data_IF_208166661696
#
_entry.id   IF_208166661696
#
_cell.length_a   1.000
_cell.length_b   1.000
_cell.length_c   1.000
_cell.angle_alpha   90.00
_cell.angle_beta   90.00
_cell.angle_gamma   90.00
#
_symmetry.space_group_name_H-M   'P 1'
#
loop_
_entity.id
_entity.type
_entity.pdbx_description
1 polymer ?
#
# COMPACT_ATOMS: atom_id res chain seq x y z
N UNK A 1 -49.01 9.45 22.21
CA UNK A 1 -48.15 8.54 21.71
C UNK A 1 -46.77 8.73 21.81
N UNK A 2 -46.01 9.11 22.44
CA UNK A 2 -44.73 9.36 23.00
C UNK A 2 -43.69 7.91 23.58
N UNK A 3 -44.61 7.42 24.24
CA UNK A 3 -44.35 6.34 25.11
C UNK A 3 -43.26 5.20 24.32
N UNK A 4 -43.88 4.98 22.98
CA UNK A 4 -43.72 3.58 21.74
C UNK A 4 -42.32 4.39 21.07
N UNK A 5 -41.70 5.45 21.16
CA UNK A 5 -41.14 5.20 20.26
C UNK A 5 -39.55 5.45 20.72
N UNK A 6 -39.00 5.31 21.76
CA UNK A 6 -37.56 4.97 22.21
C UNK A 6 -37.90 3.11 22.49
N UNK A 7 -38.68 2.18 22.55
CA UNK A 7 -38.86 0.85 22.37
C UNK A 7 -38.50 0.51 21.39
N UNK A 8 -39.25 1.00 20.26
CA UNK A 8 -39.45 1.05 18.86
C UNK A 8 -37.80 1.07 17.80
N UNK A 9 -37.13 2.25 18.66
CA UNK A 9 -35.76 2.51 17.93
C UNK A 9 -34.72 1.58 18.45
N UNK A 10 -35.46 1.15 20.28
CA UNK A 10 -34.28 -0.04 20.33
C UNK A 10 -34.09 -0.93 20.29
N UNK A 11 -35.72 -1.45 19.64
CA UNK A 11 -36.15 -2.82 18.57
C UNK A 11 -35.27 -2.66 17.64
N UNK A 12 -35.87 -1.48 16.93
CA UNK A 12 -34.45 -1.30 15.83
C UNK A 12 -33.18 -1.62 15.43
N UNK A 13 -32.62 -0.88 16.54
CA UNK A 13 -31.22 -0.99 16.94
C UNK A 13 -30.57 -2.12 16.85
N UNK A 14 -31.70 -3.04 17.93
CA UNK A 14 -31.30 -4.69 18.85
C UNK A 14 -31.30 -5.48 17.48
N UNK A 15 -32.49 -5.34 16.29
CA UNK A 15 -32.98 -5.98 15.60
C UNK A 15 -31.39 -5.98 13.95
N UNK A 16 -30.88 -4.61 13.80
CA UNK A 16 -29.49 -4.40 13.34
C UNK A 16 -28.57 -4.64 13.64
N UNK A 17 -28.12 -4.66 14.95
CA UNK A 17 -26.77 -5.35 15.48
C UNK A 17 -27.04 -6.81 15.91
N UNK A 18 -28.09 -7.36 15.98
CA UNK A 18 -28.21 -8.93 16.05
C UNK A 18 -28.23 -9.39 14.41
N UNK A 19 -28.71 -9.03 13.45
CA UNK A 19 -28.78 -8.98 12.17
C UNK A 19 -27.17 -8.85 11.63
N UNK A 20 -26.56 -7.69 12.10
CA UNK A 20 -24.64 -7.58 11.10
C UNK A 20 -24.64 -8.69 12.07
N UNK A 21 -24.69 -9.25 13.42
CA UNK A 21 -23.91 -10.33 14.33
C UNK A 21 -24.11 -12.07 13.37
N UNK A 22 -25.23 -11.87 12.83
CA UNK A 22 -25.51 -13.14 11.95
C UNK A 22 -25.09 -13.32 11.08
N UNK A 23 -24.76 -11.89 10.04
CA UNK A 23 -24.02 -11.96 9.07
C UNK A 23 -22.33 -11.80 9.10
N UNK A 24 -21.68 -12.17 10.10
CA UNK A 24 -20.49 -11.89 10.42
C UNK A 24 -20.32 -13.09 10.97
N UNK A 25 -20.96 -13.58 11.86
CA UNK A 25 -21.20 -15.50 11.88
C UNK A 25 -21.08 -16.40 10.35
N UNK A 26 -21.96 -15.73 10.25
CA UNK A 26 -22.02 -16.83 8.26
C UNK A 26 -20.97 -16.46 7.92
N UNK A 27 -20.64 -15.02 7.79
CA UNK A 27 -18.67 -14.78 6.67
C UNK A 27 -17.82 -16.02 7.66
N UNK A 28 -17.68 -15.60 9.22
CA UNK A 28 -16.58 -16.63 9.36
C UNK A 28 -17.06 -17.62 9.36
N UNK A 29 -18.25 -18.26 9.40
CA UNK A 29 -18.16 -19.52 9.11
C UNK A 29 -18.22 -20.18 7.28
N UNK A 30 -18.08 -19.26 6.30
CA UNK A 30 -17.46 -19.12 5.15
C UNK A 30 -16.24 -19.30 5.07
N UNK A 31 -15.82 -18.47 5.79
CA UNK A 31 -14.06 -18.39 5.74
C UNK A 31 -12.97 -19.71 6.38
N UNK A 32 -14.01 -20.41 7.33
CA UNK A 32 -13.32 -21.29 8.19
C UNK A 32 -14.08 -22.58 7.33
N UNK A 33 -14.78 -22.52 6.28
CA UNK A 33 -14.71 -23.74 5.72
C UNK A 33 -14.67 -23.35 4.07
N UNK A 34 -13.48 -22.22 3.32
CA UNK A 34 -13.86 -21.98 2.01
C UNK A 34 -14.71 -22.08 1.47
N UNK A 35 -16.08 -21.53 1.91
CA UNK A 35 -17.23 -21.79 0.93
C UNK A 35 -17.40 -20.47 0.40
N UNK A 36 -18.01 -20.03 -0.93
CA UNK A 36 -18.16 -18.62 -1.26
C UNK A 36 -16.68 -17.99 -1.46
N UNK A 37 -15.67 -18.52 -1.78
CA UNK A 37 -14.18 -17.57 -1.92
C UNK A 37 -14.75 -17.84 -3.65
N UNK A 38 -14.05 -15.91 -4.06
CA UNK A 38 -13.79 -15.88 -5.36
C UNK A 38 -12.46 -16.72 -5.77
N UNK A 39 -12.31 -17.30 -6.73
CA UNK A 39 -11.41 -18.09 -7.33
C UNK A 39 -10.15 -17.06 -7.80
N UNK A 40 -8.82 -17.41 -7.33
CA UNK A 40 -7.98 -16.44 -8.23
C UNK A 40 -7.78 -16.52 -9.81
N UNK A 41 -7.95 -15.27 -10.05
CA UNK A 41 -7.81 -15.43 -11.53
C UNK A 41 -6.51 -16.11 -11.78
N UNK A 42 -6.96 -16.29 -13.60
CA UNK A 42 -5.13 -16.89 -13.99
C UNK A 42 -4.35 -15.88 -15.03
N UNK A 43 -3.07 -16.24 -15.18
CA UNK A 43 -2.59 -15.13 -15.58
C UNK A 43 -3.82 -15.10 -17.47
N UNK A 44 -3.74 -13.59 -17.51
CA UNK A 44 -4.63 -14.21 -19.18
C UNK A 44 -3.36 -13.85 -20.06
N UNK A 45 -3.18 -14.52 -21.34
CA UNK A 45 -2.21 -14.74 -22.39
C UNK A 45 -2.37 -13.33 -23.04
N UNK A 46 -3.31 -12.75 -22.99
CA UNK A 46 -3.39 -11.55 -23.29
C UNK A 46 -3.05 -10.66 -23.36
N UNK A 47 -2.81 -10.28 -22.23
CA UNK A 47 -1.79 -9.20 -21.85
C UNK A 47 -0.32 -9.46 -21.47
N UNK A 48 -0.27 -10.77 -21.27
CA UNK A 48 1.61 -11.37 -21.62
C UNK A 48 1.74 -11.54 -23.02
N UNK A 49 1.50 -10.67 -23.98
CA UNK A 49 1.39 -10.86 -25.22
C UNK A 49 3.21 -11.02 -25.48
N UNK A 50 3.35 -12.27 -25.87
CA UNK A 50 4.87 -13.40 -26.44
C UNK A 50 5.08 -14.14 -25.34
N UNK A 51 4.44 -14.89 -24.23
CA UNK A 51 5.15 -15.50 -23.74
C UNK A 51 4.67 -17.03 -24.03
N UNK A 52 3.73 -17.28 -25.52
CA UNK A 52 3.53 -18.52 -25.76
C UNK A 52 5.03 -18.79 -27.31
N UNK A 53 6.12 -18.88 -26.59
CA UNK A 53 7.29 -19.31 -27.41
C UNK A 53 8.27 -19.91 -27.23
N UNK A 54 9.40 -20.18 -27.68
CA UNK A 54 10.87 -20.10 -27.32
C UNK A 54 11.33 -19.55 -26.46
N UNK A 55 12.24 -19.46 -25.60
CA UNK A 55 12.81 -18.33 -24.81
C UNK A 55 13.01 -17.04 -25.34
N UNK A 56 13.65 -17.32 -26.87
CA UNK A 56 13.95 -15.99 -27.93
C UNK A 56 12.71 -15.44 -28.12
N UNK A 57 11.28 -15.80 -28.05
CA UNK A 57 10.28 -15.31 -28.46
C UNK A 57 9.20 -14.77 -27.25
N UNK A 58 9.95 -15.07 -26.33
CA UNK A 58 9.48 -14.66 -24.48
C UNK A 58 10.30 -13.03 -24.72
N UNK A 59 11.29 -13.13 -25.06
CA UNK A 59 12.25 -12.41 -24.77
C UNK A 59 12.24 -11.02 -25.73
N UNK A 60 11.86 -11.46 -27.04
CA UNK A 60 11.40 -10.53 -27.90
C UNK A 60 10.05 -9.69 -27.44
N UNK A 61 9.28 -9.95 -26.45
CA UNK A 61 7.73 -9.72 -26.27
C UNK A 61 7.83 -8.58 -25.26
N UNK A 62 8.71 -9.48 -23.94
CA UNK A 62 9.15 -8.53 -22.71
C UNK A 62 10.30 -8.11 -23.22
N UNK A 63 11.32 -7.08 -23.56
CA UNK A 63 12.49 -6.81 -23.87
C UNK A 63 13.06 -6.41 -22.14
N UNK A 64 14.05 -6.36 -21.93
CA UNK A 64 14.58 -5.79 -20.78
C UNK A 64 14.38 -4.59 -20.00
N UNK A 65 13.79 -3.59 -21.11
CA UNK A 65 13.45 -2.02 -20.69
C UNK A 65 12.10 -1.87 -21.71
N UNK A 66 10.96 -1.42 -21.15
CA UNK A 66 10.14 -1.15 -21.69
C UNK A 66 9.28 -0.02 -21.56
N UNK A 67 7.84 0.55 -22.10
CA UNK A 67 7.46 1.07 -21.31
C UNK A 67 5.70 0.43 -21.95
N UNK A 68 4.35 1.12 -20.97
CA UNK A 68 3.68 0.10 -21.10
C UNK A 68 2.03 0.73 -20.12
N UNK A 69 0.83 0.71 -20.40
CA UNK A 69 -0.26 1.64 -20.01
C UNK A 69 -0.79 0.54 -18.79
N UNK A 70 -1.02 0.61 -17.88
CA UNK A 70 -1.52 -0.03 -16.52
C UNK A 70 -2.34 0.48 -15.87
N UNK A 71 -4.16 -0.30 -16.37
CA UNK A 71 -5.27 0.02 -15.58
C UNK A 71 -5.42 -0.02 -14.55
N UNK A 72 -5.78 0.94 -13.56
CA UNK A 72 -6.19 0.80 -12.27
C UNK A 72 -7.70 1.27 -11.93
N UNK A 73 -7.80 1.69 -10.44
CA UNK A 73 -9.25 2.24 -10.45
C UNK A 73 -8.94 3.36 -9.62
N UNK A 74 -9.79 4.97 -9.97
CA UNK A 74 -9.31 5.41 -8.72
C UNK A 74 -10.79 5.96 -8.26
N UNK A 75 -11.00 6.49 -6.85
CA UNK A 75 -12.23 6.57 -6.79
C UNK A 75 -12.80 8.01 -7.03
N UNK A 76 -11.74 9.19 -7.30
CA UNK A 76 -12.52 9.87 -8.34
C UNK A 76 -12.41 9.61 -9.97
N UNK A 77 -12.46 8.25 -10.15
CA UNK A 77 -12.66 8.31 -11.79
C UNK A 77 -14.20 8.06 -11.97
N UNK A 78 -14.52 8.93 -13.13
CA UNK A 78 -15.76 8.42 -13.61
C UNK A 78 -16.42 7.00 -13.78
N UNK A 79 -17.76 7.11 -14.57
CA UNK A 79 -18.30 5.56 -14.90
C UNK A 79 -18.12 4.56 -13.93
N UNK A 80 -16.95 3.63 -14.66
CA UNK A 80 -16.64 2.41 -13.80
C UNK A 80 -15.65 2.69 -12.44
N UNK A 81 -14.83 3.82 -12.71
CA UNK A 81 -14.13 4.05 -11.53
C UNK A 81 -12.41 3.44 -12.40
N UNK A 82 -12.20 3.44 -13.89
CA UNK A 82 -10.80 2.87 -14.18
C UNK A 82 -10.25 4.19 -14.63
N UNK A 83 -9.04 4.29 -14.22
CA UNK A 83 -8.03 5.14 -14.27
C UNK A 83 -6.47 4.03 -14.97
N UNK A 84 -5.81 5.56 -16.06
CA UNK A 84 -4.52 4.63 -16.74
C UNK A 84 -3.45 5.60 -16.59
N UNK A 85 -2.11 4.44 -16.00
CA UNK A 85 -1.16 5.38 -15.63
C UNK A 85 0.18 4.68 -16.82
N UNK A 86 0.97 5.44 -17.55
CA UNK A 86 2.17 4.97 -18.07
C UNK A 86 3.29 4.86 -17.20
N UNK A 87 4.10 3.65 -17.24
CA UNK A 87 5.19 3.26 -16.47
C UNK A 87 5.89 2.27 -17.39
N UNK A 88 6.95 2.70 -16.66
CA UNK A 88 8.26 2.34 -17.56
C UNK A 88 8.63 0.72 -16.72
N UNK A 89 8.90 -0.29 -16.97
CA UNK A 89 9.34 -1.32 -16.62
C UNK A 89 10.88 -1.41 -17.18
N UNK A 90 11.86 -1.48 -16.00
CA UNK A 90 13.49 -2.19 -16.88
C UNK A 90 13.88 -3.21 -15.81
N UNK A 91 14.35 -4.61 -16.01
CA UNK A 91 14.82 -5.37 -15.93
C UNK A 91 16.81 -5.36 -14.71
N UNK A 92 16.69 -4.34 -15.30
CA UNK A 92 18.06 -3.85 -14.73
C UNK A 92 18.22 -2.95 -13.73
N UNK A 93 17.16 -2.72 -12.88
CA UNK A 93 16.76 -1.81 -11.83
C UNK A 93 16.92 -3.19 -10.63
N UNK A 94 17.15 -4.01 -11.02
CA UNK A 94 17.09 -5.14 -9.45
C UNK A 94 18.95 -5.75 -9.99
N UNK A 95 20.37 -4.84 -10.59
CA UNK A 95 20.74 -5.42 -10.25
C UNK A 95 21.82 -4.33 -10.22
N UNK A 96 21.22 -2.74 -10.00
CA UNK A 96 21.68 -1.29 -8.66
C UNK A 96 21.56 -1.45 -6.95
N UNK A 97 22.35 -0.58 -6.51
CA UNK A 97 22.08 -0.48 -5.26
C UNK A 97 20.85 -0.55 -4.74
N UNK A 98 20.63 -1.36 -4.23
CA UNK A 98 19.03 -1.55 -2.98
C UNK A 98 19.09 0.29 -2.37
N UNK A 99 20.07 0.58 -2.06
CA UNK A 99 20.69 1.77 -0.97
C UNK A 99 20.11 2.94 -1.95
N UNK A 100 20.44 2.91 -3.05
CA UNK A 100 20.39 4.03 -4.37
C UNK A 100 18.82 4.37 -4.67
N UNK A 101 18.04 5.22 -4.47
CA UNK A 101 17.14 5.67 -4.99
C UNK A 101 16.79 5.81 -6.43
N UNK A 102 15.47 5.12 -7.18
CA UNK A 102 15.13 5.08 -8.39
C UNK A 102 14.11 5.53 -8.69
N UNK A 103 13.93 7.02 -9.05
CA UNK A 103 12.52 7.80 -9.50
C UNK A 103 11.48 6.70 -10.41
N UNK A 104 12.55 5.98 -11.57
CA UNK A 104 11.45 5.62 -12.50
C UNK A 104 10.72 4.18 -11.91
N UNK A 105 11.78 3.42 -11.06
CA UNK A 105 11.13 2.62 -10.14
C UNK A 105 9.78 2.32 -9.19
N UNK A 106 10.36 4.02 -8.29
CA UNK A 106 9.02 4.39 -7.56
C UNK A 106 7.96 5.29 -8.06
N UNK A 107 8.11 5.70 -9.60
CA UNK A 107 6.72 5.65 -10.32
C UNK A 107 6.09 4.58 -10.64
N UNK A 108 6.48 3.35 -11.26
CA UNK A 108 6.09 2.03 -11.40
C UNK A 108 5.53 1.87 -9.82
N UNK A 109 6.15 1.76 -8.80
CA UNK A 109 5.78 1.02 -7.52
C UNK A 109 4.97 2.32 -7.03
N UNK A 110 4.36 3.07 -7.50
CA UNK A 110 2.92 3.48 -7.02
C UNK A 110 1.89 3.67 -7.66
N UNK A 111 1.94 2.95 -9.22
CA UNK A 111 0.89 2.43 -9.57
C UNK A 111 0.69 0.68 -9.26
N UNK A 112 1.77 0.00 -8.69
CA UNK A 112 1.82 -1.07 -8.37
C UNK A 112 0.92 -1.23 -7.11
N UNK A 113 1.42 -0.33 -6.31
CA UNK A 113 0.50 0.16 -4.59
C UNK A 113 -1.26 0.40 -4.95
N UNK A 114 -1.39 1.33 -6.37
CA UNK A 114 -3.09 1.32 -6.67
C UNK A 114 -3.25 0.02 -6.74
N UNK A 115 -2.60 -0.85 -7.78
CA UNK A 115 -3.89 -1.86 -8.04
C UNK A 115 -3.40 -2.70 -7.38
N UNK A 116 -3.16 -3.02 -6.03
CA UNK A 116 -3.61 -3.74 -4.63
C UNK A 116 -5.33 -3.04 -4.64
N UNK A 117 -5.41 -2.42 -4.48
CA UNK A 117 -6.62 -1.92 -4.22
C UNK A 117 -7.50 -2.25 -5.40
N UNK A 118 -7.14 -1.73 -6.81
CA UNK A 118 -8.39 -2.63 -7.80
C UNK A 118 -8.70 -4.04 -7.81
N UNK A 119 -7.33 -4.21 -7.29
CA UNK A 119 -7.60 -5.81 -7.45
C UNK A 119 -9.03 -6.73 -6.41
N UNK A 120 -8.79 -5.71 -5.21
CA UNK A 120 -10.12 -5.71 -4.59
C UNK A 120 -11.29 -6.00 -5.11
N UNK A 121 -11.66 -5.33 -5.82
CA UNK A 121 -12.81 -5.00 -6.82
C UNK A 121 -13.14 -5.92 -7.82
N UNK A 122 -12.48 -6.98 -8.10
CA UNK A 122 -12.71 -8.50 -8.53
C UNK A 122 -13.17 -9.50 -7.30
N UNK A 123 -12.38 -9.70 -6.56
CA UNK A 123 -12.63 -10.49 -5.03
C UNK A 123 -13.99 -10.06 -4.50
N UNK A 124 -14.32 -8.54 -4.79
CA UNK A 124 -15.90 -8.62 -4.44
C UNK A 124 -17.47 -8.64 -5.20
N UNK A 125 -16.72 -10.00 -6.00
CA UNK A 125 -17.66 -10.03 -6.69
C UNK A 125 -18.66 -9.31 -7.28
N UNK A 126 -18.01 -8.12 -8.09
CA UNK A 126 -18.92 -6.51 -8.26
C UNK A 126 -19.10 -7.13 -9.90
N UNK A 127 -19.97 -7.11 -10.57
CA UNK A 127 -20.39 -7.68 -12.25
C UNK A 127 -19.46 -7.22 -12.86
N UNK A 128 -18.80 -6.92 -13.85
CA UNK A 128 -17.56 -6.82 -14.38
C UNK A 128 -16.34 -6.21 -14.07
N UNK A 129 -15.35 -6.53 -12.67
CA UNK A 129 -14.53 -6.19 -12.78
C UNK A 129 -13.46 -6.68 -12.81
N UNK A 130 -12.15 -6.14 -13.85
CA UNK A 130 -11.01 -7.42 -14.45
C UNK A 130 -10.20 -7.27 -13.22
N UNK A 131 -9.57 -8.72 -13.21
CA UNK A 131 -8.25 -8.84 -12.25
C UNK A 131 -7.62 -7.63 -12.83
N UNK A 132 -7.35 -6.53 -12.34
CA UNK A 132 -6.33 -5.24 -13.22
C UNK A 132 -4.65 -6.00 -12.36
N UNK A 133 -5.11 -6.58 -11.17
CA UNK A 133 -3.49 -6.59 -10.91
C UNK A 133 -2.76 -7.97 -11.33
N UNK A 134 -3.01 -8.94 -11.95
CA UNK A 134 -2.67 -10.17 -12.80
C UNK A 134 -3.09 -9.20 -14.07
N UNK A 135 -3.89 -8.67 -14.60
CA UNK A 135 -3.16 -8.26 -16.07
C UNK A 135 -2.61 -7.52 -16.41
N UNK A 136 -1.76 -6.44 -15.33
CA UNK A 136 -0.44 -6.02 -14.85
C UNK A 136 0.39 -6.42 -15.06
N UNK A 137 0.57 -7.40 -13.69
CA UNK A 137 1.85 -8.38 -13.91
C UNK A 137 1.84 -9.33 -14.96
N UNK A 138 1.07 -9.89 -15.33
CA UNK A 138 1.22 -10.13 -16.57
C UNK A 138 2.22 -9.13 -18.21
N UNK A 139 1.67 -7.59 -17.92
CA UNK A 139 1.80 -7.04 -19.39
C UNK A 139 3.38 -7.05 -18.74
N UNK A 140 3.66 -6.70 -17.43
CA UNK A 140 4.75 -6.32 -16.91
C UNK A 140 5.95 -7.65 -17.30
N UNK A 141 5.49 -9.18 -17.76
CA UNK A 141 6.39 -10.03 -17.56
C UNK A 141 6.38 -11.15 -16.69
N UNK A 142 5.60 -10.84 -15.49
CA UNK A 142 5.22 -11.78 -14.41
C UNK A 142 4.67 -12.69 -14.59
N UNK A 143 5.48 -14.15 -14.61
CA UNK A 143 5.14 -15.76 -14.99
C UNK A 143 4.19 -16.10 -14.08
N UNK A 144 4.19 -15.39 -12.64
CA UNK A 144 3.34 -16.50 -11.26
C UNK A 144 3.20 -15.52 -10.65
N UNK A 145 1.55 -15.00 -10.44
CA UNK A 145 1.13 -14.30 -9.55
C UNK A 145 -0.14 -15.07 -8.84
N UNK A 146 -0.01 -14.41 -7.17
CA UNK A 146 -0.58 -15.36 -6.16
C UNK A 146 -1.66 -14.10 -5.56
N UNK A 147 -3.21 -13.65 -5.70
CA UNK A 147 -3.54 -13.03 -5.24
C UNK A 147 -4.83 -13.59 -4.42
N UNK A 148 -4.60 -14.89 -3.93
CA UNK A 148 -5.71 -15.99 -3.00
C UNK A 148 -5.30 -15.20 -1.51
N UNK A 149 -4.06 -14.17 -0.96
CA UNK A 149 -4.93 -13.29 0.24
C UNK A 149 -5.78 -12.54 -0.01
N UNK A 150 -6.20 -12.21 -1.10
CA UNK A 150 -7.57 -11.22 -1.38
C UNK A 150 -9.24 -11.85 -1.11
N UNK A 151 -9.21 -13.28 -1.02
CA UNK A 151 -10.50 -13.91 -0.56
C UNK A 151 -10.45 -13.40 0.68
N UNK A 152 -11.76 -13.16 1.01
CA UNK A 152 -12.29 -13.31 2.31
C UNK A 152 -11.69 -11.80 3.10
N UNK A 153 -11.22 -11.15 2.20
CA UNK A 153 -10.32 -9.94 2.71
C UNK A 153 -10.82 -8.49 2.17
N UNK A 154 -12.04 -8.90 1.01
CA UNK A 154 -11.91 -7.70 0.30
C UNK A 154 -13.30 -7.13 0.13
N UNK A 155 -14.21 -7.71 1.23
CA UNK A 155 -15.70 -7.04 1.50
C UNK A 155 -15.30 -6.09 2.52
N UNK A 156 -16.43 -5.09 3.03
CA UNK A 156 -16.70 -4.15 4.09
C UNK A 156 -16.85 -4.78 5.09
N UNK A 157 -18.01 -6.11 5.22
CA UNK A 157 -18.60 -6.89 5.96
C UNK A 157 -17.22 -7.85 6.23
N UNK A 158 -16.30 -8.50 5.48
CA UNK A 158 -15.13 -9.06 6.06
C UNK A 158 -14.30 -7.97 7.30
N UNK A 159 -14.28 -7.01 6.63
CA UNK A 159 -12.93 -5.82 7.58
C UNK A 159 -13.91 -5.24 8.96
N UNK A 160 -15.09 -5.34 8.77
CA UNK A 160 -15.89 -5.30 10.07
C UNK A 160 -16.21 -6.53 11.25
N UNK A 161 -15.98 -7.34 10.09
CA UNK A 161 -15.71 -8.41 11.10
C UNK A 161 -14.31 -9.18 11.61
N UNK A 162 -13.50 -8.38 11.15
CA UNK A 162 -11.76 -8.64 11.35
C UNK A 162 -12.18 -7.66 12.57
N UNK A 163 -12.34 -6.49 12.18
CA UNK A 163 -12.33 -5.39 13.88
C UNK A 163 -13.06 -6.20 15.02
N UNK A 164 -14.48 -7.03 14.68
CA UNK A 164 -14.74 -7.47 16.03
C UNK A 164 -14.39 -8.57 16.47
N UNK A 165 -13.46 -9.09 15.66
CA UNK A 165 -12.92 -10.53 16.06
C UNK A 165 -11.72 -10.55 16.49
N UNK A 166 -10.74 -9.49 16.39
CA UNK A 166 -9.85 -8.88 17.16
C UNK A 166 -8.61 -9.28 15.94
N UNK A 167 -9.07 -10.31 14.43
CA UNK A 167 -8.33 -10.40 13.10
C UNK A 167 -8.38 -9.20 12.83
N UNK A 168 -8.48 -7.57 13.04
CA UNK A 168 -8.57 -6.26 12.34
C UNK A 168 -6.85 -6.52 11.49
N UNK A 169 -5.73 -6.95 11.99
CA UNK A 169 -4.42 -7.14 11.72
C UNK A 169 -4.03 -7.43 10.07
N UNK A 170 -4.95 -8.18 9.31
CA UNK A 170 -4.64 -8.85 8.57
C UNK A 170 -5.25 -7.64 7.42
N UNK A 171 -3.97 -8.08 6.51
CA UNK A 171 -3.81 -7.36 5.01
C UNK A 171 -3.71 -8.21 3.74
N UNK A 172 -5.25 -7.70 2.65
CA UNK A 172 -4.75 -8.39 1.24
C UNK A 172 -3.22 -7.49 1.18
N UNK A 173 -2.54 -8.65 0.31
CA UNK A 173 -1.28 -8.34 -0.90
C UNK A 173 -1.35 -9.34 -2.08
N UNK A 174 -0.83 -8.93 -2.80
CA UNK A 174 -0.26 -9.76 -4.36
C UNK A 174 1.11 -10.02 -3.90
N UNK A 175 1.69 -11.22 -4.05
CA UNK A 175 2.69 -11.54 -4.18
C UNK A 175 3.31 -12.41 -5.91
N UNK A 176 4.24 -11.90 -6.37
CA UNK A 176 4.20 -12.60 -7.57
C UNK A 176 6.00 -12.61 -8.23
N UNK A 177 6.41 -13.58 -8.98
CA UNK A 177 7.49 -13.84 -9.04
C UNK A 177 7.77 -13.55 -10.86
N UNK A 178 8.81 -13.02 -11.39
CA UNK A 178 9.47 -12.54 -13.07
C UNK A 178 10.64 -13.07 -12.78
N UNK A 179 10.60 -13.91 -13.69
CA UNK A 179 12.45 -14.41 -14.27
C UNK A 179 12.80 -12.97 -14.81
N UNK A 180 13.81 -12.21 -14.43
CA UNK A 180 14.78 -11.49 -14.93
C UNK A 180 15.87 -12.04 -16.08
N UNK A 181 15.53 -11.23 -17.16
CA UNK A 181 16.70 -11.39 -18.07
C UNK A 181 18.32 -11.46 -17.69
N UNK A 182 18.32 -13.01 -18.10
CA UNK A 182 19.96 -13.75 -18.37
C UNK A 182 20.61 -12.68 -19.11
N UNK A 183 21.53 -12.19 -18.81
CA UNK A 183 22.60 -12.08 -19.22
C UNK A 183 23.36 -12.97 -19.49
N UNK A 184 23.81 -13.36 -20.96
CA UNK A 184 23.63 -14.44 -21.42
C UNK A 184 24.97 -15.91 -20.29
N UNK A 185 25.75 -15.17 -19.46
CA UNK A 185 26.67 -15.92 -18.72
C UNK A 185 26.42 -15.76 -17.36
N UNK A 186 25.63 -15.69 -16.50
CA UNK A 186 25.33 -15.54 -15.18
C UNK A 186 24.34 -16.60 -14.72
N UNK A 187 24.22 -16.93 -13.20
CA UNK A 187 23.29 -17.23 -12.70
C UNK A 187 21.53 -16.84 -12.71
N UNK A 188 20.60 -17.63 -12.96
CA UNK A 188 19.06 -17.25 -13.13
C UNK A 188 18.67 -15.99 -12.41
N UNK A 189 18.37 -15.23 -12.01
CA UNK A 189 17.59 -13.87 -11.09
C UNK A 189 16.21 -14.18 -11.15
N UNK A 190 15.32 -14.22 -10.20
CA UNK A 190 14.54 -14.02 -10.01
C UNK A 190 14.20 -12.48 -9.36
N UNK A 191 12.84 -12.10 -9.14
CA UNK A 191 12.54 -11.10 -8.67
C UNK A 191 11.28 -11.27 -7.81
N UNK A 192 10.84 -11.33 -6.98
CA UNK A 192 9.64 -11.07 -6.06
C UNK A 192 9.19 -10.16 -5.63
N UNK A 193 8.22 -9.94 -6.25
CA UNK A 193 7.35 -8.68 -5.77
C UNK A 193 6.20 -8.73 -4.56
N UNK A 194 6.08 -7.71 -3.95
CA UNK A 194 4.99 -7.77 -3.25
C UNK A 194 4.51 -6.61 -3.27
N UNK A 195 2.87 -6.16 -3.36
CA UNK A 195 2.40 -5.29 -3.36
C UNK A 195 0.93 -5.61 -2.08
N UNK A 196 1.70 -4.50 -1.60
CA UNK A 196 0.15 -4.71 0.13
C UNK A 196 -0.63 -3.73 -0.23
N UNK A 197 -1.86 -4.09 0.12
CA UNK A 197 -3.49 -3.52 -0.04
C UNK A 197 -3.79 -2.75 1.51
N UNK A 198 -3.99 -1.36 1.34
CA UNK A 198 -4.20 -0.51 2.11
C UNK A 198 -5.76 -0.50 2.96
N UNK A 199 -6.53 0.46 3.20
CA UNK A 199 -7.79 0.79 4.14
C UNK A 199 -8.70 1.08 2.71
N UNK A 200 -9.77 1.23 2.78
CA UNK A 200 -10.97 1.76 1.73
C UNK A 200 -11.90 2.55 2.58
N UNK A 201 -11.84 3.98 1.65
CA UNK A 201 -12.93 4.48 2.31
C UNK A 201 -13.05 5.20 3.44
N UNK A 202 -14.28 5.31 4.40
CA UNK A 202 -14.03 5.83 5.48
C UNK A 202 -13.37 4.90 6.69
N UNK A 203 -12.34 4.02 6.28
CA UNK A 203 -11.82 2.95 7.40
C UNK A 203 -10.65 3.19 7.37
N UNK A 204 -10.08 4.69 7.63
CA UNK A 204 -8.98 5.11 7.45
C UNK A 204 -8.98 5.52 8.88
N UNK A 205 -9.93 5.67 9.78
CA UNK A 205 -10.32 5.82 11.36
C UNK A 205 -9.98 4.40 12.01
N UNK A 206 -9.66 3.31 11.26
CA UNK A 206 -9.12 1.71 12.12
C UNK A 206 -7.61 2.47 11.95
N UNK A 207 -7.09 2.60 10.88
CA UNK A 207 -5.10 3.29 11.55
C UNK A 207 -5.02 3.63 13.07
N UNK A 208 -5.94 4.38 13.46
CA UNK A 208 -5.50 5.65 14.81
C UNK A 208 -5.91 4.14 15.67
N UNK A 209 -6.18 2.63 15.31
CA UNK A 209 -5.94 1.61 16.33
C UNK A 209 -4.37 1.32 16.59
N UNK A 210 -3.71 2.04 17.86
CA UNK A 210 -2.58 1.77 18.16
C UNK A 210 -1.97 0.83 18.94
N UNK A 211 -2.48 -0.16 19.07
CA UNK A 211 -2.75 -1.40 20.16
C UNK A 211 -0.86 -2.00 19.69
N UNK A 212 -0.38 -1.97 20.12
CA UNK A 212 1.19 -2.65 20.72
C UNK A 212 1.69 -4.03 20.34
N UNK A 213 2.50 -4.28 19.82
CA UNK A 213 3.07 -5.77 20.49
C UNK A 213 4.32 -5.51 20.82
N UNK A 214 5.16 -6.80 21.53
CA UNK A 214 5.86 -6.63 22.14
C UNK A 214 7.11 -6.03 22.05
N UNK A 215 7.62 -5.88 20.74
CA UNK A 215 8.75 -5.10 20.23
C UNK A 215 8.23 -3.49 19.55
N UNK A 216 7.16 -3.28 20.09
CA UNK A 216 6.82 -2.05 20.56
C UNK A 216 6.62 -1.07 18.67
N UNK A 217 6.30 -1.89 18.04
CA UNK A 217 5.39 -1.83 16.56
C UNK A 217 4.36 -1.58 16.43
N UNK A 218 3.72 -1.16 15.76
CA UNK A 218 2.25 -0.99 15.44
C UNK A 218 1.46 -2.40 15.57
N UNK A 219 0.94 -2.83 16.42
CA UNK A 219 0.71 -4.14 16.39
C UNK A 219 -0.53 -4.33 14.73
N UNK A 220 -1.55 -3.19 14.34
CA UNK A 220 -2.42 -3.31 13.69
C UNK A 220 -1.57 -3.64 12.56
N UNK A 221 -0.46 -3.81 12.11
CA UNK A 221 0.56 -4.63 11.22
C UNK A 221 1.53 -5.08 11.01
N UNK A 222 1.98 -5.39 12.13
CA UNK A 222 3.16 -6.31 12.31
C UNK A 222 2.43 -7.83 12.00
N UNK A 223 1.10 -8.19 12.30
CA UNK A 223 0.53 -9.75 11.86
C UNK A 223 0.70 -9.53 10.27
N UNK A 224 0.19 -8.59 9.78
CA UNK A 224 -0.13 -8.92 8.13
C UNK A 224 1.94 -8.62 7.57
N UNK A 225 2.43 -8.15 8.17
CA UNK A 225 3.88 -7.94 7.88
C UNK A 225 4.09 -9.30 8.05
N UNK A 226 4.18 -9.89 9.35
CA UNK A 226 5.35 -11.35 8.96
C UNK A 226 4.64 -12.62 8.43
N UNK A 227 2.80 -12.59 8.13
CA UNK A 227 2.71 -13.00 7.04
C UNK A 227 3.29 -13.00 5.70
N UNK A 228 3.35 -12.24 5.30
CA UNK A 228 4.18 -11.54 4.00
C UNK A 228 5.27 -11.98 4.18
N UNK A 229 6.23 -11.76 4.94
CA UNK A 229 7.38 -11.31 5.13
C UNK A 229 7.85 -13.14 5.12
N UNK A 230 6.67 -14.36 5.61
CA UNK A 230 7.18 -15.96 5.89
C UNK A 230 6.87 -16.16 4.21
N UNK A 231 6.09 -15.57 3.79
CA UNK A 231 5.58 -16.11 2.32
C UNK A 231 6.95 -15.47 1.24
N UNK A 232 7.24 -14.05 1.37
CA UNK A 232 8.66 -14.15 0.42
C UNK A 232 9.75 -14.82 0.96
N UNK A 233 9.47 -15.02 2.07
CA UNK A 233 11.00 -16.37 2.33
C UNK A 233 10.62 -17.46 1.87
N UNK A 234 9.45 -18.11 1.45
CA UNK A 234 9.28 -19.89 1.42
C UNK A 234 9.29 -19.45 0.01
N UNK A 235 8.79 -18.44 -1.41
CA UNK A 235 9.17 -18.18 -2.55
C UNK A 235 10.35 -17.78 -2.98
N UNK A 236 11.63 -17.35 -1.84
CA UNK A 236 12.84 -16.82 -2.11
C UNK A 236 13.88 -18.22 -2.24
N UNK A 237 13.31 -19.15 -0.68
CA UNK A 237 13.67 -20.59 -0.72
C UNK A 237 13.52 -21.35 -2.21
N UNK A 238 12.38 -21.08 -2.52
CA UNK A 238 12.35 -21.81 -4.04
C UNK A 238 12.78 -21.81 -5.24
N UNK A 239 12.85 -20.13 -5.49
CA UNK A 239 13.80 -19.82 -6.39
C UNK A 239 15.36 -20.27 -6.33
N UNK A 240 15.69 -19.80 -4.98
CA UNK A 240 16.63 -20.78 -4.75
C UNK A 240 17.07 -22.13 -4.95
N UNK A 241 16.45 -22.76 -4.58
CA UNK A 241 16.41 -24.36 -4.94
C UNK A 241 16.13 -24.75 -6.53
N UNK A 242 15.74 -24.02 -7.30
CA UNK A 242 15.99 -23.68 -8.35
C UNK A 242 17.30 -23.37 -8.98
N UNK A 243 18.41 -22.70 -7.89
CA UNK A 243 19.99 -21.63 -8.53
C UNK A 243 19.35 -20.16 -8.83
N UNK A 244 18.20 -19.60 -8.78
CA UNK A 244 18.30 -18.72 -9.30
C UNK A 244 18.59 -17.50 -7.76
N UNK A 245 19.36 -16.34 -8.44
CA UNK A 245 19.67 -15.54 -6.98
C UNK A 245 18.52 -14.55 -7.31
N UNK A 246 17.94 -14.46 -5.92
CA UNK A 246 16.73 -13.09 -5.53
C UNK A 246 16.81 -11.73 -5.56
N UNK A 247 15.82 -11.27 -5.93
CA UNK A 247 15.55 -9.74 -4.90
C UNK A 247 14.37 -9.51 -4.98
N UNK A 248 13.88 -8.78 -3.82
CA UNK A 248 12.46 -8.33 -3.64
C UNK A 248 12.38 -7.02 -3.62
N UNK A 249 11.16 -6.81 -4.60
CA UNK A 249 10.46 -5.64 -4.18
C UNK A 249 9.25 -5.55 -3.43
N UNK A 250 9.23 -4.83 -2.54
CA UNK A 250 7.98 -4.07 -1.56
C UNK A 250 7.36 -2.59 -2.07
N UNK A 251 5.86 -2.60 -2.36
CA UNK A 251 5.46 -1.60 -2.70
C UNK A 251 3.71 -1.96 -2.00
N UNK A 252 3.43 -0.32 -1.28
CA UNK A 252 2.22 -0.29 -0.48
C UNK A 252 2.28 1.17 -0.43
N UNK A 253 0.88 1.60 -0.69
CA UNK A 253 0.20 2.78 -0.17
C UNK A 253 -0.59 3.21 1.35
N UNK A 254 -0.72 4.14 1.71
CA UNK A 254 -1.52 4.15 3.24
C UNK A 254 -1.02 2.78 4.13
N UNK A 255 -1.87 2.03 4.94
CA UNK A 255 -1.70 0.87 5.68
C UNK A 255 -0.68 0.27 5.13
N UNK A 256 -1.32 -0.32 4.00
CA UNK A 256 -0.32 -1.20 2.62
C UNK A 256 1.08 -0.67 2.80
N UNK A 257 1.69 0.81 2.92
CA UNK A 257 3.06 1.10 2.73
C UNK A 257 3.66 1.21 4.27
N UNK A 258 2.67 1.06 5.57
CA UNK A 258 3.11 0.74 6.70
C UNK A 258 3.50 -0.56 6.57
N UNK A 259 2.85 -1.37 6.28
CA UNK A 259 3.17 -3.00 6.17
C UNK A 259 4.10 -3.41 5.22
N UNK A 260 4.40 -2.55 4.08
CA UNK A 260 5.16 -2.88 3.31
C UNK A 260 6.93 -2.29 3.97
N UNK A 261 6.35 -1.59 4.62
CA UNK A 261 7.92 -0.87 5.02
C UNK A 261 8.52 -1.66 6.33
N UNK A 262 7.35 -1.95 6.99
CA UNK A 262 7.50 -3.28 8.14
C UNK A 262 8.35 -4.15 7.71
N UNK A 263 7.58 -5.62 6.65
CA UNK A 263 8.35 -6.34 5.92
C UNK A 263 9.58 -5.92 5.42
N UNK A 264 10.22 -4.89 4.95
CA UNK A 264 11.41 -4.56 4.12
C UNK A 264 12.23 -4.34 5.84
N UNK A 265 12.03 -3.98 6.52
CA UNK A 265 12.73 -4.11 7.97
C UNK A 265 13.18 -5.30 8.59
N UNK A 266 12.45 -6.38 8.39
CA UNK A 266 12.16 -7.38 9.36
C UNK A 266 13.32 -8.46 7.94
N UNK A 267 12.84 -8.27 6.65
CA UNK A 267 13.47 -8.62 5.50
C UNK A 267 15.28 -8.43 5.84
N UNK A 268 15.76 -7.34 6.21
CA UNK A 268 17.23 -6.51 6.17
C UNK A 268 17.45 -6.67 7.53
N UNK A 269 16.94 -7.01 8.55
CA UNK A 269 17.20 -7.61 10.04
C UNK A 269 17.47 -9.14 9.70
N UNK A 270 16.86 -10.55 8.96
CA UNK A 270 16.92 -11.16 8.91
C UNK A 270 18.36 -11.62 7.91
N UNK A 271 18.01 -10.60 6.64
CA UNK A 271 19.76 -10.93 5.53
C UNK A 271 20.85 -10.49 7.03
N UNK A 272 20.87 -9.49 8.06
CA UNK A 272 21.71 -8.80 8.70
C UNK A 272 22.21 -10.15 9.53
N UNK A 273 21.32 -10.52 9.65
CA UNK A 273 21.14 -11.93 10.94
C UNK A 273 22.14 -13.46 10.17
N UNK A 274 21.40 -14.08 9.30
CA UNK A 274 22.03 -15.00 8.18
C UNK A 274 22.68 -14.37 7.11
N UNK A 275 23.81 -13.62 6.87
CA UNK A 275 24.88 -12.97 6.13
C UNK A 275 24.22 -13.62 4.64
N UNK A 276 25.58 -14.72 4.66
CA UNK A 276 25.03 -15.26 3.04
C UNK A 276 24.05 -16.54 2.65
N UNK A 277 23.57 -16.99 4.14
CA UNK A 277 22.83 -17.80 4.20
C UNK A 277 21.11 -17.34 3.90
N UNK A 278 21.18 -15.94 3.77
CA UNK A 278 19.22 -15.16 3.59
C UNK A 278 19.06 -15.88 2.42
N UNK A 279 18.05 -16.08 2.54
CA UNK A 279 17.18 -16.34 1.33
C UNK A 279 16.99 -15.80 -0.02
N UNK A 280 17.55 -13.94 0.31
CA UNK A 280 17.05 -13.43 -0.72
C UNK A 280 17.97 -12.93 -0.68
N UNK A 281 18.91 -11.61 -1.63
CA UNK A 281 19.67 -10.77 -1.98
C UNK A 281 19.13 -8.79 -1.52
N UNK A 282 19.18 -8.49 -2.33
CA UNK A 282 18.72 -6.96 -2.42
C UNK A 282 17.43 -6.99 -2.42
N UNK A 283 17.22 -5.87 -1.62
CA UNK A 283 15.37 -5.62 -1.26
C UNK A 283 15.18 -4.25 -1.57
N UNK A 284 14.35 -3.83 -2.15
CA UNK A 284 13.94 -2.49 -2.91
C UNK A 284 12.38 -2.49 -2.04
N UNK A 285 12.94 -1.73 -1.34
CA UNK A 285 11.02 -0.75 -0.83
C UNK A 285 11.07 0.44 -0.93
N UNK A 286 9.17 0.96 -1.44
CA UNK A 286 9.04 2.10 -2.27
C UNK A 286 7.45 1.82 -1.43
N UNK A 287 7.42 2.95 -0.51
CA UNK A 287 5.99 2.92 0.37
C UNK A 287 5.49 4.63 -0.30
N UNK A 288 4.39 4.81 -0.16
CA UNK A 288 3.59 5.90 -0.41
C UNK A 288 2.63 6.10 0.48
N UNK A 289 2.40 7.29 1.19
CA UNK A 289 1.56 7.66 2.16
C UNK A 289 1.83 7.04 3.47
N UNK A 290 2.56 6.70 3.38
CA UNK A 290 2.84 5.65 4.59
C UNK A 290 3.02 6.13 5.88
N UNK A 291 1.95 5.65 6.55
CA UNK A 291 2.55 6.06 8.33
C UNK A 291 3.47 5.69 8.67
N UNK A 292 3.29 6.20 10.26
CA UNK A 292 4.72 5.60 11.03
C UNK A 292 4.32 4.23 11.57
N UNK A 293 5.62 3.40 11.34
CA UNK A 293 5.04 2.13 11.94
C UNK A 293 5.71 1.26 13.32
N UNK A 294 6.55 2.33 14.13
CA UNK A 294 7.43 1.80 15.24
C UNK A 294 7.95 2.91 15.98
N UNK A 295 8.61 2.50 17.26
CA UNK A 295 9.69 3.25 18.42
C UNK A 295 10.89 2.96 18.18
N UNK A 296 11.32 2.19 17.43
CA UNK A 296 12.81 1.70 17.31
C UNK A 296 13.62 2.77 17.09
N UNK A 297 14.42 3.05 17.78
CA UNK A 297 15.95 4.20 18.20
C UNK A 297 16.31 4.24 16.92
N UNK A 298 16.59 3.23 16.16
CA UNK A 298 17.80 2.80 15.06
C UNK A 298 17.02 2.40 13.94
N UNK A 299 15.76 3.04 13.85
CA UNK A 299 14.77 3.08 12.71
C UNK A 299 15.00 3.96 11.51
N UNK A 300 16.21 4.54 11.82
CA UNK A 300 16.60 5.36 10.47
C UNK A 300 18.23 5.08 10.22
N UNK A 301 19.06 4.19 10.88
CA UNK A 301 20.42 3.53 10.58
C UNK A 301 20.38 3.07 9.57
N UNK A 302 21.36 2.82 8.69
CA UNK A 302 22.09 3.02 7.23
C UNK A 302 21.65 1.04 7.01
N UNK A 303 21.10 -0.03 7.48
CA UNK A 303 20.88 -0.78 7.63
C UNK A 303 19.26 -1.20 6.90
N UNK A 304 18.29 0.09 6.85
CA UNK A 304 17.21 0.59 6.51
C UNK A 304 17.06 1.28 5.22
N UNK A 305 18.17 1.92 4.51
CA UNK A 305 18.64 2.74 3.92
C UNK A 305 17.96 2.61 2.39
N UNK A 306 17.29 1.41 2.21
CA UNK A 306 16.55 0.74 1.19
C UNK A 306 15.09 0.83 1.06
N UNK A 307 14.52 1.51 1.83
CA UNK A 307 13.14 1.62 2.15
C UNK A 307 13.30 3.28 2.01
N UNK A 308 12.56 3.33 1.33
CA UNK A 308 12.06 5.00 0.74
C UNK A 308 10.62 5.31 0.73
N UNK A 309 10.29 5.90 2.05
CA UNK A 309 9.35 6.43 2.01
C UNK A 309 8.82 7.60 1.60
N UNK A 310 7.59 7.07 0.36
CA UNK A 310 6.90 9.11 -0.43
C UNK A 310 6.02 9.67 0.68
N UNK A 311 6.16 10.76 1.06
CA UNK A 311 5.31 11.59 1.70
C UNK A 311 4.62 12.82 1.02
N UNK A 312 3.82 12.54 0.59
CA UNK A 312 3.04 14.46 0.28
C UNK A 312 2.33 15.32 1.52
N UNK A 313 3.59 15.99 1.37
CA UNK A 313 3.13 17.39 2.51
C UNK A 313 1.91 17.83 2.96
N UNK A 314 1.29 17.54 1.90
CA UNK A 314 -0.54 17.82 2.10
C UNK A 314 -1.78 16.89 2.51
N UNK A 315 -0.75 15.40 2.34
CA UNK A 315 -1.32 14.65 3.21
C UNK A 315 -1.30 14.31 4.46
N UNK A 316 -2.13 13.98 5.75
CA UNK A 316 -2.15 14.07 6.61
C UNK A 316 -1.13 12.56 7.45
N UNK A 317 -1.26 11.48 6.75
CA UNK A 317 -1.44 10.10 7.55
C UNK A 317 0.06 10.17 7.54
N UNK A 318 0.60 10.30 6.12
CA UNK A 318 2.24 10.12 6.76
C UNK A 318 2.71 10.57 8.18
N UNK A 319 2.00 11.65 8.69
CA UNK A 319 2.43 12.14 9.84
C UNK A 319 1.95 11.92 10.92
N UNK A 320 1.67 10.47 11.02
CA UNK A 320 0.63 9.55 11.89
C UNK A 320 1.05 8.44 11.94
N UNK A 321 1.26 7.72 13.36
CA UNK A 321 1.20 8.51 14.34
C UNK A 321 2.21 9.63 14.53
N UNK A 322 2.07 10.26 15.86
CA UNK A 322 2.62 11.31 16.06
C UNK A 322 4.28 11.23 16.05
N UNK A 323 5.33 12.12 15.31
CA UNK A 323 6.75 11.57 15.76
C UNK A 323 6.77 12.39 17.35
N UNK A 324 5.99 13.21 17.49
CA UNK A 324 6.38 13.80 19.33
C UNK A 324 5.68 12.27 20.07
N UNK A 325 5.37 11.46 19.63
CA UNK A 325 5.13 10.50 20.54
C UNK A 325 6.23 9.39 20.09
N UNK A 326 7.31 9.68 19.57
CA UNK A 326 8.29 8.64 19.39
C UNK A 326 8.15 8.13 18.44
N UNK A 327 6.92 8.32 17.10
CA UNK A 327 6.48 7.05 16.07
C UNK A 327 7.56 7.12 14.93
N UNK A 328 7.96 6.64 14.18
CA UNK A 328 9.13 6.81 13.55
C UNK A 328 8.35 5.85 12.08
N UNK A 329 8.90 5.94 11.40
CA UNK A 329 9.25 4.99 9.72
C UNK A 329 10.66 4.26 9.85
N UNK A 330 10.99 2.96 9.31
CA UNK A 330 12.15 2.22 9.23
C UNK A 330 12.84 3.08 7.64
N UNK A 331 13.63 3.84 7.58
CA UNK A 331 14.66 4.04 6.27
C UNK A 331 14.30 5.44 5.91
N UNK A 332 14.32 5.90 4.78
CA UNK A 332 14.47 7.18 4.27
C UNK A 332 13.11 7.99 3.91
N UNK A 333 13.04 9.20 4.15
CA UNK A 333 11.97 9.91 4.02
C UNK A 333 12.23 10.79 2.93
N UNK A 334 11.10 11.25 1.82
CA UNK A 334 11.13 11.92 0.68
C UNK A 334 9.85 12.50 0.31
N UNK A 335 9.84 13.78 0.60
CA UNK A 335 8.88 14.79 0.46
C UNK A 335 8.62 14.88 -1.12
N UNK A 336 6.98 14.90 -1.48
CA UNK A 336 6.38 15.49 -2.93
C UNK A 336 6.56 16.93 -2.86
N UNK A 337 6.83 17.35 -3.93
CA UNK A 337 6.75 18.86 -3.78
C UNK A 337 5.81 19.18 -2.98
N UNK A 338 5.81 20.98 -2.25
CA UNK A 338 5.07 21.02 -1.93
C UNK A 338 5.04 22.97 -2.19
N UNK A 339 4.01 23.58 -1.55
CA UNK A 339 3.75 25.59 -1.70
C UNK A 339 4.80 25.48 -1.12
N UNK A 340 5.29 26.93 -1.95
CA UNK A 340 6.94 27.11 -1.22
C UNK A 340 8.29 26.57 -2.02
N UNK A 341 8.11 25.68 -2.79
CA UNK A 341 9.48 25.11 -3.46
C UNK A 341 9.59 25.68 -4.52
N UNK A 342 10.60 25.66 -5.50
CA UNK A 342 11.26 26.47 -6.54
C UNK A 342 10.29 25.32 -7.72
N UNK A 343 9.65 26.29 -8.74
CA UNK A 343 9.33 25.47 -9.64
C UNK A 343 7.59 25.39 -9.03
N UNK A 344 7.39 24.82 -8.31
CA UNK A 344 6.28 24.45 -7.57
C UNK A 344 4.81 24.55 -8.29
N UNK A 345 4.38 25.72 -8.52
CA UNK A 345 3.07 26.30 -9.58
C UNK A 345 3.12 25.52 -10.84
N UNK A 346 4.69 25.76 -11.59
CA UNK A 346 4.52 24.75 -13.02
C UNK A 346 4.56 23.32 -12.46
N UNK A 347 5.24 22.40 -11.84
CA UNK A 347 4.92 21.29 -10.74
C UNK A 347 3.50 20.48 -10.93
N UNK A 348 2.73 21.71 -10.17
CA UNK A 348 1.50 21.24 -9.93
C UNK A 348 0.62 21.48 -11.16
N UNK A 349 0.49 22.85 -11.70
CA UNK A 349 -0.04 22.26 -12.87
C UNK A 349 0.10 20.94 -14.11
N UNK A 350 1.26 20.50 -13.90
CA UNK A 350 1.92 19.55 -14.82
C UNK A 350 1.35 18.02 -14.14
N UNK A 351 1.28 18.26 -12.85
CA UNK A 351 0.54 16.68 -11.82
C UNK A 351 -0.87 16.95 -12.59
N UNK A 352 -1.59 18.09 -12.13
CA UNK A 352 -3.23 18.32 -12.53
C UNK A 352 -3.44 17.97 -13.78
N UNK A 353 -2.49 18.45 -14.85
CA UNK A 353 -2.89 17.71 -16.11
C UNK A 353 -2.66 16.30 -16.41
N UNK A 354 -1.57 15.42 -15.41
CA UNK A 354 -1.49 13.99 -15.63
C UNK A 354 -2.34 13.52 -14.62
N UNK A 355 -3.54 14.05 -13.63
CA UNK A 355 -4.40 13.43 -12.99
C UNK A 355 -5.61 13.36 -13.31
N UNK A 356 -6.00 14.65 -14.62
CA UNK A 356 -7.14 14.62 -15.38
C UNK A 356 -6.99 13.80 -16.76
N UNK A 357 -5.51 13.59 -17.16
CA UNK A 357 -5.43 12.34 -18.35
C UNK A 357 -5.48 10.55 -18.00
N UNK A 358 -5.54 10.63 -16.71
CA UNK A 358 -5.51 9.21 -16.33
C UNK A 358 -6.47 9.11 -15.74
N UNK A 359 -7.49 9.95 -14.87
CA UNK A 359 -7.70 9.42 -14.12
C UNK A 359 -9.85 10.02 -14.94
N UNK A 360 -9.82 11.19 -15.52
CA UNK A 360 -10.59 11.81 -16.51
C UNK A 360 -11.44 12.90 -15.68
N UNK A 361 -10.93 13.59 -14.29
CA UNK A 361 -11.51 14.42 -13.86
C UNK A 361 -10.34 15.75 -13.39
N UNK A 362 -10.86 16.51 -12.92
CA UNK A 362 -9.90 17.70 -11.82
C UNK A 362 -9.50 17.01 -11.08
N UNK A 363 -8.09 17.08 -10.76
CA UNK A 363 -7.59 17.06 -9.29
C UNK A 363 -8.37 17.67 -8.11
N UNK A 364 -8.87 17.01 -7.28
CA UNK A 364 -9.13 18.13 -6.20
C UNK A 364 -8.25 18.08 -5.00
N UNK A 365 -7.23 17.74 -4.57
CA UNK A 365 -5.92 17.97 -4.18
C UNK A 365 -5.68 19.66 -4.12
N UNK A 366 -5.64 19.83 -2.63
CA UNK A 366 -5.33 21.55 -2.51
C UNK A 366 -3.68 21.55 -1.36
N UNK A 367 -2.68 22.03 -2.32
CA UNK A 367 -1.93 22.15 -1.98
C UNK A 367 -1.24 23.35 -0.52
N UNK A 368 -2.62 23.98 -0.23
CA UNK A 368 -2.92 24.32 0.85
C UNK A 368 -2.85 23.73 2.22
N UNK A 369 -3.73 22.11 1.95
CA UNK A 369 -3.58 21.47 3.11
C UNK A 369 -2.79 21.04 4.13
N UNK A 370 -1.27 21.23 3.31
CA UNK A 370 -0.13 21.15 3.68
C UNK A 370 0.09 22.41 5.51
N UNK A 371 -0.47 22.95 5.38
CA UNK A 371 -0.95 24.43 6.62
C UNK A 371 -1.89 23.01 7.53
N UNK A 372 -3.07 22.84 6.72
CA UNK A 372 -4.02 22.46 8.08
C UNK A 372 -3.44 20.56 8.36
N UNK A 373 -2.97 20.17 7.42
CA UNK A 373 -2.14 18.89 8.06
C UNK A 373 -1.17 19.50 9.15
N UNK A 374 -0.28 20.16 8.78
CA UNK A 374 0.61 20.76 10.46
C UNK A 374 -0.35 21.34 11.23
N UNK A 375 -1.10 22.16 11.45
CA UNK A 375 -1.64 22.65 12.36
C UNK A 375 -2.90 21.28 12.76
N UNK A 376 -3.33 20.00 12.41
CA UNK A 376 -3.69 19.39 13.11
C UNK A 376 -3.07 18.36 13.96
N UNK A 377 -1.70 18.13 13.32
CA UNK A 377 -0.75 17.44 14.11
C UNK A 377 -0.52 18.28 15.35
N UNK A 378 -0.03 19.24 15.32
CA UNK A 378 0.49 20.24 16.29
C UNK A 378 -0.85 20.26 17.32
N UNK A 379 -2.34 20.17 17.43
CA UNK A 379 -3.32 20.49 18.09
C UNK A 379 -3.58 18.83 18.20
N UNK A 380 -3.15 18.04 17.96
CA UNK A 380 -3.44 16.64 18.34
C UNK A 380 -2.26 16.13 19.39
N UNK A 381 -0.67 16.69 19.18
CA UNK A 381 0.20 16.53 20.25
C UNK A 381 0.03 17.71 21.21
N UNK A 382 -0.61 18.66 20.77
CA UNK A 382 -0.96 19.41 22.36
C UNK A 382 -2.05 18.97 23.40
N UNK A 383 -3.24 18.38 22.73
CA UNK A 383 -4.22 17.66 23.61
C UNK A 383 -4.17 15.95 24.06
N UNK A 384 -3.30 15.26 23.07
CA UNK A 384 -2.75 13.71 23.48
C UNK A 384 -1.52 14.08 23.47
N UNK A 385 -0.98 13.69 24.82
CA UNK A 385 0.45 13.84 25.33
C UNK A 385 1.52 12.63 24.53
N UNK A 386 0.47 11.42 24.80
CA UNK A 386 0.70 10.13 24.22
C UNK A 386 0.12 9.40 23.17
N UNK A 387 0.86 8.68 23.03
CA UNK A 387 0.18 6.94 21.82
C UNK A 387 -0.85 6.27 23.23
N UNK A 388 -0.32 5.98 23.93
CA UNK A 388 -1.41 5.35 25.23
C UNK A 388 -2.43 6.42 25.57
N UNK A 389 -2.26 7.73 25.70
CA UNK A 389 -3.60 8.42 25.95
C UNK A 389 -4.24 8.61 24.53
N UNK A 390 -3.86 8.75 23.32
CA UNK A 390 -4.69 7.91 22.18
C UNK A 390 -5.62 7.07 21.88
N UNK A 391 -5.34 5.92 22.55
CA UNK A 391 -6.39 4.44 22.54
C UNK A 391 -7.24 4.36 24.05
N UNK A 392 -7.31 5.89 24.49
CA UNK A 392 -8.25 5.78 25.81
C UNK A 392 -9.46 6.36 24.76
N UNK A 393 -10.53 6.16 25.55
CA UNK A 393 -11.85 6.74 25.39
C UNK A 393 -11.92 8.57 25.01
N UNK A 394 -10.90 8.84 26.15
CA UNK A 394 -11.58 10.32 26.24
C UNK A 394 -10.65 11.19 25.11
N UNK A 395 -9.19 10.01 24.67
CA UNK A 395 -8.01 10.72 23.76
C UNK A 395 -8.21 10.27 22.48
N UNK A 396 -8.71 9.25 22.16
CA UNK A 396 -9.91 9.40 20.28
C UNK A 396 -10.81 10.09 20.41
N UNK A 397 -11.76 10.06 21.30
CA UNK A 397 -12.27 11.19 21.14
C UNK A 397 -12.38 12.69 21.34
N UNK A 398 -11.04 13.09 21.71
CA UNK A 398 -10.44 14.50 21.69
C UNK A 398 -9.61 14.42 20.18
N UNK A 399 -8.79 13.64 19.85
CA UNK A 399 -8.39 13.72 18.66
C UNK A 399 -9.16 13.68 17.58
N UNK A 400 -10.30 12.90 17.29
CA UNK A 400 -11.87 12.58 16.52
C UNK A 400 -12.63 14.03 16.44
N UNK A 401 -12.59 14.50 17.79
CA UNK A 401 -13.05 15.82 17.31
C UNK A 401 -12.17 17.09 16.94
N UNK A 402 -10.97 17.36 17.01
CA UNK A 402 -10.07 17.99 16.64
C UNK A 402 -9.66 17.88 15.42
N UNK A 403 -10.18 16.58 14.32
CA UNK A 403 -9.99 16.06 13.12
C UNK A 403 -11.43 16.85 12.39
N UNK A 404 -12.12 16.43 13.42
CA UNK A 404 -13.65 16.96 12.46
C UNK A 404 -13.58 17.93 12.74
N UNK A 405 -13.25 19.11 13.12
CA UNK A 405 -13.13 20.69 13.10
C UNK A 405 -12.82 21.23 12.63
N UNK A 406 -11.48 20.42 12.33
CA UNK A 406 -10.45 21.67 11.20
C UNK A 406 -10.12 20.84 10.66
N UNK A 407 -10.65 19.47 10.06
CA UNK A 407 -10.69 18.83 8.91
C UNK A 407 -12.12 18.52 7.95
N UNK A 408 -12.11 19.18 6.67
CA UNK A 408 -13.63 18.21 6.20
C UNK A 408 -12.54 16.84 5.46
N UNK A 409 -13.40 15.97 6.19
CA UNK A 409 -12.83 14.30 6.16
C UNK A 409 -12.59 13.71 4.80
N UNK A 410 -13.34 14.60 3.55
CA UNK A 410 -13.63 14.08 2.27
C UNK A 410 -12.29 15.19 1.35
N UNK A 411 -11.92 16.23 2.12
CA UNK A 411 -11.24 17.13 1.36
C UNK A 411 -9.66 16.52 1.60
N UNK A 412 -9.31 16.13 2.69
CA UNK A 412 -8.08 15.54 3.19
C UNK A 412 -7.57 14.25 2.54
N UNK A 413 -8.53 13.51 1.90
CA UNK A 413 -8.23 12.11 1.43
C UNK A 413 -7.86 12.75 -0.19
N UNK A 414 -7.75 13.66 -0.70
CA UNK A 414 -7.59 13.97 -1.94
C UNK A 414 -6.22 14.06 -1.87
N UNK A 415 -5.32 14.62 -1.16
CA UNK A 415 -3.62 14.46 -0.93
C UNK A 415 -3.41 13.08 -0.77
N UNK A 416 -4.38 12.30 -0.30
CA UNK A 416 -3.98 10.61 0.43
C UNK A 416 -4.32 10.05 -1.14
N UNK A 417 -4.48 10.12 -1.79
CA UNK A 417 -5.16 9.38 -3.39
C UNK A 417 -3.88 8.69 -3.63
N UNK A 418 -4.09 7.38 -3.84
CA UNK A 418 -3.09 6.23 -4.83
C UNK A 418 -2.88 7.29 -6.18
N UNK A 419 -4.12 7.88 -6.81
CA UNK A 419 -3.99 8.73 -7.50
C UNK A 419 -3.25 9.80 -7.85
N UNK A 420 -3.12 10.77 -6.51
CA UNK A 420 -2.43 12.02 -6.49
C UNK A 420 -1.12 11.74 -6.59
N UNK A 421 -0.37 10.97 -5.83
CA UNK A 421 0.92 10.28 -6.00
C UNK A 421 1.29 9.99 -6.97
N UNK A 422 0.78 8.90 -8.10
CA UNK A 422 0.99 8.80 -9.27
C UNK A 422 1.64 9.82 -9.82
N UNK A 423 0.04 10.68 -10.27
CA UNK A 423 0.53 12.06 -10.89
C UNK A 423 1.59 12.77 -10.45
N UNK A 424 2.33 13.03 -9.30
CA UNK A 424 3.25 14.24 -8.12
C UNK A 424 4.24 13.23 -8.96
N UNK A 425 4.28 11.48 -8.90
CA UNK A 425 5.45 10.61 -9.41
C UNK A 425 5.92 10.80 -10.93
N UNK A 426 4.96 11.04 -11.60
CA UNK A 426 5.13 11.20 -12.71
C UNK A 426 5.49 12.38 -13.41
N UNK A 427 5.44 13.36 -13.07
CA UNK A 427 6.08 15.13 -13.20
C UNK A 427 7.12 15.34 -12.70
N UNK A 428 7.75 14.32 -11.49
CA UNK A 428 8.93 14.60 -10.75
C UNK A 428 9.96 14.05 -11.00
N UNK A 429 11.15 14.35 -10.77
CA UNK A 429 12.33 13.74 -10.34
C UNK A 429 12.91 13.85 -9.46
N UNK A 430 14.04 12.44 -8.67
CA UNK A 430 14.51 12.98 -7.53
C UNK A 430 15.01 13.85 -6.83
N UNK A 431 15.94 15.13 -7.69
CA UNK A 431 16.35 16.21 -7.02
C UNK A 431 15.10 16.72 -6.72
N UNK A 432 13.99 16.96 -6.95
CA UNK A 432 12.14 17.28 -7.03
C UNK A 432 11.69 16.77 -5.42
N UNK A 433 12.37 15.89 -5.00
CA UNK A 433 11.86 15.14 -3.74
C UNK A 433 13.05 16.16 -2.39
N UNK A 434 12.05 16.45 -1.72
CA UNK A 434 12.16 17.33 -0.34
C UNK A 434 13.38 15.75 0.63
N UNK A 435 14.19 15.69 1.28
CA UNK A 435 14.49 14.94 2.39
C UNK A 435 13.17 15.63 3.81
N UNK A 436 12.22 14.53 3.76
CA UNK A 436 11.69 15.06 5.04
C UNK A 436 12.66 15.57 6.16
N UNK A 437 12.09 16.72 6.80
CA UNK A 437 13.04 17.65 8.01
C UNK A 437 11.30 17.01 9.13
N UNK A 438 11.93 15.36 9.81
CA UNK A 438 10.67 15.94 11.11
C UNK A 438 10.51 16.80 12.06
#
# INVERSE_FOLDING_TARGET
>A
MLRRLPCALLALGLTATLGSAGVLATRRAQELTGRGAVEQPGLDAAYAQGSEGSASEAEAAHPARFATNLTYTSLDAPGDGSAVARVTWDDAWFSADEGDYNHELAQTSSVLAALAYAESGYYQARENHPPYMENALASLGFGEVSTESYRYRSKVVDEVLDLATGDADGAAYTIARKRLGSGHDGPARDLILVSARGSYGSEWLSNLDLSRDETGDHGGYVRAAREIGAEVVSWAEESRALGAEVSVLLVGHSRGGAIANLVAAELDDLRAQAGDAAPFGPVYAYTFAAPATTLASDARSERYGNIFNIANPSDIMPYLPLSAWGYERYGVDLELPSAGCADFDRLEDEMRAVYRESVGVECSADAADVLIARTVCDNIAAAVGSAEELVTPVGALTTFRLLATHVDPVRILYSHYPSTYIAWMSVTNESQLGTGTN
#
